data_IF_123631170861
#
_entry.id   IF_123631170861
#
_cell.length_a   1.000
_cell.length_b   1.000
_cell.length_c   1.000
_cell.angle_alpha   90.00
_cell.angle_beta   90.00
_cell.angle_gamma   90.00
#
_symmetry.space_group_name_H-M   'P 1'
#
loop_
_entity.id
_entity.type
_entity.pdbx_description
1 polymer ?
#
# COMPACT_ATOMS: atom_id res chain seq x y z
N UNK A 1 10.97 -2.73 20.05
CA UNK A 1 11.02 -2.42 18.76
C UNK A 1 9.96 -2.89 18.25
N UNK A 2 9.11 -1.91 17.50
CA UNK A 2 7.81 -2.03 16.81
C UNK A 2 7.60 -3.39 15.40
N UNK A 3 6.59 -3.55 15.33
CA UNK A 3 6.56 -4.56 13.94
C UNK A 3 6.87 -3.58 12.82
N UNK A 4 6.24 -2.76 12.75
CA UNK A 4 7.27 -2.00 11.11
C UNK A 4 8.75 -1.84 11.39
N UNK A 5 9.64 -2.10 12.61
CA UNK A 5 10.70 -1.46 12.74
C UNK A 5 11.35 -3.06 11.78
N UNK A 6 11.10 -4.16 12.48
CA UNK A 6 11.55 -5.43 12.15
C UNK A 6 11.03 -6.07 10.73
N UNK A 7 9.99 -5.22 10.47
CA UNK A 7 9.01 -5.93 8.84
C UNK A 7 10.70 -5.68 8.00
N UNK A 8 10.68 -6.79 7.05
CA UNK A 8 11.48 -7.05 6.04
C UNK A 8 11.31 -6.20 4.86
N UNK A 9 9.80 -5.55 4.23
CA UNK A 9 8.97 -5.41 3.45
C UNK A 9 7.71 -4.66 4.22
N UNK A 10 7.08 -3.48 3.64
CA UNK A 10 5.45 -3.31 3.86
C UNK A 10 5.07 -3.04 2.59
N UNK A 11 3.25 -3.43 3.05
CA UNK A 11 2.13 -2.82 2.06
C UNK A 11 1.55 -2.26 2.98
N UNK A 12 1.42 -1.17 2.15
CA UNK A 12 0.77 0.35 2.90
C UNK A 12 -0.69 0.57 1.95
N UNK A 13 -1.56 0.40 2.72
CA UNK A 13 -2.74 0.58 1.85
C UNK A 13 -3.66 1.77 2.41
N UNK A 14 -4.64 2.47 1.65
CA UNK A 14 -5.10 3.42 2.36
C UNK A 14 -6.76 3.91 1.39
N UNK A 15 -7.86 3.96 2.07
CA UNK A 15 -8.36 4.66 1.18
C UNK A 15 -8.51 5.74 0.72
N UNK A 16 -8.53 6.36 -0.57
CA UNK A 16 -7.89 7.80 -0.91
C UNK A 16 -9.45 8.54 -0.70
N UNK A 17 -9.48 9.61 0.18
CA UNK A 17 -10.51 10.58 0.02
C UNK A 17 -9.97 12.07 -0.16
N UNK A 18 -10.90 13.23 -0.66
CA UNK A 18 -10.34 14.35 -1.19
C UNK A 18 -8.75 14.67 -1.99
N UNK A 19 -8.43 13.27 -2.74
CA UNK A 19 -7.35 12.98 -3.46
C UNK A 19 -5.81 12.93 -2.84
N UNK A 20 -6.41 12.29 -1.72
CA UNK A 20 -5.02 12.00 -0.75
C UNK A 20 -4.87 11.19 0.30
N UNK A 21 -4.01 10.10 0.67
CA UNK A 21 -4.27 9.52 2.07
C UNK A 21 -4.81 9.76 3.47
N UNK A 22 -5.31 8.79 3.55
CA UNK A 22 -6.29 8.88 5.23
C UNK A 22 -5.34 9.97 6.11
N UNK A 23 -6.09 11.17 6.47
CA UNK A 23 -5.16 11.29 7.65
C UNK A 23 -5.05 10.45 8.89
N UNK A 24 -5.31 9.40 9.20
CA UNK A 24 -5.21 8.36 10.34
C UNK A 24 -4.29 7.77 9.54
N UNK A 25 -3.60 7.05 8.08
CA UNK A 25 -2.42 6.74 7.66
C UNK A 25 -1.04 7.75 8.16
N UNK A 26 -1.66 9.10 7.57
CA UNK A 26 -0.56 10.26 7.60
C UNK A 26 -0.41 10.27 8.95
N UNK A 27 -0.90 10.48 10.34
CA UNK A 27 -0.87 10.78 11.27
C UNK A 27 -0.54 9.65 11.82
N UNK A 28 -0.44 7.99 11.46
CA UNK A 28 0.23 7.25 12.15
C UNK A 28 2.04 7.05 11.49
N UNK A 29 1.85 7.26 9.85
CA UNK A 29 3.50 7.74 9.16
C UNK A 29 4.48 8.91 9.82
N UNK A 30 3.77 10.00 10.21
CA UNK A 30 4.37 11.04 10.98
C UNK A 30 5.14 10.98 12.23
N UNK A 31 4.32 9.70 13.12
CA UNK A 31 4.86 9.59 14.28
C UNK A 31 6.10 8.72 14.20
N UNK A 32 6.00 7.79 13.12
CA UNK A 32 7.54 7.11 13.26
C UNK A 32 8.99 7.98 13.09
N UNK A 33 10.07 7.32 13.46
CA UNK A 33 11.42 8.06 13.16
C UNK A 33 11.63 8.13 11.45
N UNK A 34 12.59 9.36 11.81
CA UNK A 34 13.17 9.86 10.05
C UNK A 34 13.89 8.51 9.89
N UNK A 35 13.20 8.02 8.56
CA UNK A 35 14.10 6.51 7.64
C UNK A 35 14.05 5.65 8.76
N UNK A 36 12.76 5.47 9.45
CA UNK A 36 11.76 3.92 9.58
C UNK A 36 11.87 2.98 8.67
N UNK A 37 11.57 3.25 7.19
CA UNK A 37 11.82 2.74 5.70
C UNK A 37 13.01 2.38 5.49
N UNK A 38 13.87 2.52 6.13
CA UNK A 38 15.15 2.72 5.38
C UNK A 38 15.72 1.21 4.21
N UNK A 39 15.78 1.48 3.79
CA UNK A 39 15.72 0.20 2.18
C UNK A 39 15.05 -1.03 2.55
N UNK A 40 14.05 -0.71 2.92
CA UNK A 40 12.47 -1.68 2.96
C UNK A 40 11.83 -1.44 1.68
N UNK A 41 11.61 -2.47 0.94
CA UNK A 41 10.44 -2.54 0.05
C UNK A 41 9.21 -1.99 0.13
N UNK A 42 8.36 -1.14 -0.34
CA UNK A 42 7.14 -1.09 0.45
C UNK A 42 5.98 -0.77 -0.88
N UNK A 43 4.97 -1.52 -0.59
CA UNK A 43 4.26 -1.61 -2.14
C UNK A 43 2.82 -0.88 -1.35
N UNK A 44 2.68 0.55 -2.27
CA UNK A 44 1.36 0.88 -1.64
C UNK A 44 0.22 0.79 -2.90
N UNK A 45 -0.94 0.59 -1.61
CA UNK A 45 -1.89 0.18 -2.27
C UNK A 45 -3.21 0.93 -1.91
N UNK A 46 -3.99 1.65 -2.84
CA UNK A 46 -5.08 2.63 -2.79
C UNK A 46 -6.89 2.17 -2.99
N UNK A 47 -7.29 2.52 -2.53
CA UNK A 47 -8.76 2.41 -3.04
C UNK A 47 -9.63 3.98 -3.50
N UNK A 48 -10.57 4.27 -4.28
CA UNK A 48 -11.56 5.32 -4.29
C UNK A 48 -12.69 5.27 -4.65
N UNK A 49 -13.52 6.01 -4.77
CA UNK A 49 -15.10 6.03 -5.58
C UNK A 49 -14.55 6.57 -7.13
N UNK A 50 -13.49 7.15 -7.74
CA UNK A 50 -13.39 7.59 -8.66
C UNK A 50 -12.07 7.79 -9.37
N UNK A 51 -11.83 7.32 -10.29
CA UNK A 51 -10.11 6.63 -11.33
C UNK A 51 -9.35 8.78 -11.05
N UNK A 52 -10.43 9.56 -11.03
CA UNK A 52 -9.70 11.41 -10.64
C UNK A 52 -8.94 10.67 -9.76
N UNK A 53 -8.65 10.19 -9.00
CA UNK A 53 -7.82 9.99 -8.13
C UNK A 53 -6.17 9.14 -7.73
N UNK A 54 -6.17 8.51 -9.04
CA UNK A 54 -5.33 7.53 -9.25
C UNK A 54 -4.00 7.89 -8.91
N UNK A 55 -3.55 9.16 -9.31
CA UNK A 55 -2.53 10.05 -9.33
C UNK A 55 -2.28 10.10 -7.71
N UNK A 56 -3.24 9.72 -6.48
CA UNK A 56 -2.88 10.79 -5.64
C UNK A 56 -1.84 9.55 -4.67
N UNK A 57 -1.89 8.35 -5.38
CA UNK A 57 -1.15 7.65 -4.96
C UNK A 57 0.36 8.01 -5.00
N UNK A 58 0.93 8.69 -6.24
CA UNK A 58 2.26 9.23 -6.91
C UNK A 58 2.63 10.43 -6.31
N UNK A 59 1.25 11.50 -6.02
CA UNK A 59 1.52 12.54 -5.58
C UNK A 59 1.19 13.10 -4.08
N UNK A 60 0.50 11.74 -3.39
CA UNK A 60 0.12 12.06 -2.01
C UNK A 60 1.10 10.50 -1.12
N UNK A 61 0.54 9.83 -1.39
CA UNK A 61 1.59 8.42 -0.74
C UNK A 61 2.92 8.39 -0.97
N UNK A 62 3.27 8.66 -2.26
CA UNK A 62 4.60 7.90 -2.40
C UNK A 62 5.76 9.14 -2.12
N UNK A 63 5.38 10.22 -1.95
CA UNK A 63 6.74 11.03 -1.46
C UNK A 63 6.51 11.37 0.05
N UNK A 64 5.49 10.61 0.78
CA UNK A 64 5.69 10.36 2.52
C UNK A 64 6.40 9.10 2.44
N UNK A 65 6.27 8.19 2.01
CA UNK A 65 7.01 7.09 2.12
C UNK A 65 8.55 7.11 1.97
N UNK A 66 8.84 7.44 0.17
CA UNK A 66 10.23 8.47 0.16
C UNK A 66 11.30 8.79 1.49
N UNK A 67 9.59 9.94 1.58
CA UNK A 67 10.48 10.62 2.77
C UNK A 67 11.25 9.66 4.22
N UNK A 68 10.50 8.99 4.32
CA UNK A 68 10.82 7.51 5.64
C UNK A 68 11.71 6.46 5.16
N UNK A 69 12.46 6.77 3.44
CA UNK A 69 13.31 5.99 3.33
C UNK A 69 13.01 4.60 2.50
N UNK A 70 12.11 4.67 2.36
CA UNK A 70 10.90 3.41 1.31
C UNK A 70 12.03 3.16 -0.17
N UNK A 71 11.69 1.94 -0.26
CA UNK A 71 12.56 1.49 -1.91
C UNK A 71 10.64 1.24 -2.36
N UNK A 72 9.90 2.74 -2.41
CA UNK A 72 8.44 2.54 -2.94
C UNK A 72 8.57 1.71 -4.37
N UNK A 73 7.72 0.63 -4.21
CA UNK A 73 7.25 -0.40 -5.44
C UNK A 73 5.99 0.78 -5.94
N UNK A 74 6.32 0.14 -7.37
CA UNK A 74 5.03 0.51 -8.76
C UNK A 74 3.26 0.43 -8.08
N UNK A 75 2.52 1.02 -7.39
CA UNK A 75 1.36 1.18 -6.53
C UNK A 75 0.03 0.53 -7.09
N UNK A 76 -0.62 0.09 -6.68
CA UNK A 76 -1.96 -0.06 -6.99
C UNK A 76 -3.48 0.15 -6.73
N UNK A 77 -4.06 1.16 -7.70
CA UNK A 77 -4.90 1.72 -7.09
C UNK A 77 -6.31 0.80 -7.36
N UNK A 78 -7.44 0.60 -6.58
CA UNK A 78 -8.66 -0.42 -6.99
C UNK A 78 -9.97 0.40 -6.86
N UNK A 79 -10.84 0.53 -7.48
CA UNK A 79 -12.46 1.47 -7.53
C UNK A 79 -12.84 0.93 -6.19
N UNK A 80 -13.54 1.84 -5.59
CA UNK A 80 -14.61 0.47 -4.36
C UNK A 80 -15.23 0.02 -4.96
N UNK A 81 -16.12 0.42 -6.13
CA UNK A 81 -16.84 -0.54 -7.19
C UNK A 81 -16.42 -2.12 -7.43
N UNK A 82 -14.92 -2.34 -7.66
CA UNK A 82 -14.53 -3.72 -8.27
C UNK A 82 -13.70 -3.77 -6.97
N UNK A 83 -14.25 -3.78 -5.75
CA UNK A 83 -13.91 -4.86 -4.21
C UNK A 83 -15.71 -5.44 -3.96
N UNK A 84 -15.75 -6.25 -3.53
CA UNK A 84 -16.96 -6.99 -3.10
C UNK A 84 -16.35 -7.58 -1.86
N UNK A 85 -16.72 -7.45 -0.78
CA UNK A 85 -16.85 -8.20 0.56
C UNK A 85 -17.93 -9.12 0.85
N UNK A 86 -17.99 -10.40 0.36
CA UNK A 86 -19.02 -11.26 0.81
C UNK A 86 -19.11 -11.62 1.90
N UNK A 87 -20.02 -11.73 2.82
CA UNK A 87 -21.02 -12.03 4.04
C UNK A 87 -19.81 -13.02 4.62
N UNK A 88 -19.27 -13.72 4.18
CA UNK A 88 -18.38 -14.80 4.88
C UNK A 88 -17.07 -13.84 5.33
N UNK A 89 -16.62 -12.98 4.95
CA UNK A 89 -15.43 -12.11 4.89
C UNK A 89 -14.37 -12.34 3.81
N UNK A 90 -14.35 -12.74 2.50
CA UNK A 90 -13.93 -13.13 1.82
C UNK A 90 -14.20 -11.54 1.27
N UNK A 91 -12.65 -11.39 0.23
CA UNK A 91 -12.65 -9.89 -0.45
C UNK A 91 -12.21 -10.54 -1.80
N UNK A 92 -13.26 -10.28 -2.81
CA UNK A 92 -13.13 -10.49 -4.30
C UNK A 92 -13.23 -9.11 -5.19
N UNK A 93 -12.56 -9.22 -5.88
CA UNK A 93 -11.80 -8.11 -6.90
C UNK A 93 -12.42 -8.42 -8.38
N UNK A 94 -13.07 -7.67 -8.90
CA UNK A 94 -13.81 -7.71 -10.40
C UNK A 94 -12.57 -7.83 -11.24
N UNK A 95 -13.07 -8.36 -12.42
CA UNK A 95 -11.61 -8.61 -13.65
C UNK A 95 -11.55 -7.48 -13.82
N UNK A 96 -12.61 -6.11 -14.29
CA UNK A 96 -12.20 -4.98 -14.22
C UNK A 96 -11.37 -3.73 -13.39
N UNK A 97 -10.95 -4.50 -12.69
CA UNK A 97 -10.43 -3.77 -11.51
C UNK A 97 -8.76 -3.29 -11.85
N UNK A 98 -8.70 -3.75 -13.38
CA UNK A 98 -7.39 -3.20 -13.61
C UNK A 98 -6.04 -4.02 -14.10
N UNK A 99 -5.81 -4.30 -13.18
CA UNK A 99 -4.25 -5.00 -13.19
C UNK A 99 -4.75 -6.30 -12.01
N UNK A 100 -4.38 -7.21 -12.64
CA UNK A 100 -4.80 -8.60 -11.69
C UNK A 100 -3.39 -8.55 -10.30
N UNK A 101 -4.34 -8.64 -8.96
CA UNK A 101 -3.66 -7.99 -8.11
C UNK A 101 -2.48 -9.27 -8.02
N UNK A 102 -2.42 -10.80 -8.51
CA UNK A 102 -1.91 -11.52 -8.29
C UNK A 102 0.05 -11.11 -9.39
N UNK A 103 -0.34 -10.37 -10.49
CA UNK A 103 0.27 -9.70 -11.16
C UNK A 103 1.17 -8.65 -10.07
N UNK A 104 0.75 -7.90 -9.06
CA UNK A 104 1.04 -7.11 -8.53
C UNK A 104 2.33 -7.49 -7.38
N UNK A 105 1.19 -8.90 -6.83
CA UNK A 105 2.17 -9.37 -5.76
C UNK A 105 2.89 -10.02 -6.35
N UNK A 106 3.24 -10.69 -6.97
CA UNK A 106 4.50 -11.46 -7.76
C UNK A 106 5.26 -10.34 -8.27
N UNK A 107 5.25 -9.14 -8.48
CA UNK A 107 6.08 -8.75 -8.90
C UNK A 107 7.11 -7.60 -7.50
N UNK A 108 5.91 -7.42 -6.90
CA UNK A 108 6.61 -7.24 -5.42
C UNK A 108 7.20 -8.00 -4.58
N UNK A 109 7.16 -9.31 -4.92
CA UNK A 109 7.56 -10.79 -4.11
C UNK A 109 9.56 -10.60 -4.61
N UNK A 110 9.77 -10.38 -5.88
CA UNK A 110 11.11 -10.58 -6.38
C UNK A 110 11.58 -9.33 -5.68
N UNK A 111 11.17 -8.21 -5.30
CA UNK A 111 11.75 -7.16 -4.36
C UNK A 111 12.00 -7.88 -2.58
N UNK A 112 11.52 -8.79 -2.05
CA UNK A 112 11.47 -9.13 -1.09
C UNK A 112 13.22 -10.20 -0.84
N UNK A 113 13.74 -9.71 0.24
CA UNK A 113 14.93 -10.27 0.44
C UNK A 113 14.50 -11.77 1.08
N UNK A 114 15.36 -12.42 0.56
CA UNK A 114 14.96 -14.62 1.16
C UNK A 114 14.60 -14.71 2.79
N UNK A 115 13.86 -15.16 2.73
CA UNK A 115 13.26 -15.79 4.00
C UNK A 115 12.16 -15.00 4.45
N UNK A 116 11.57 -13.75 3.84
CA UNK A 116 10.83 -12.52 4.18
C UNK A 116 9.57 -14.01 4.85
N UNK A 117 8.87 -13.40 6.11
CA UNK A 117 8.22 -13.56 6.64
C UNK A 117 6.70 -12.80 6.47
N UNK A 118 5.36 -13.00 6.37
CA UNK A 118 4.35 -12.28 5.82
C UNK A 118 3.41 -12.45 7.62
N UNK A 119 3.23 -11.02 8.25
CA UNK A 119 3.12 -10.61 9.20
C UNK A 119 1.91 -9.47 9.28
N UNK A 120 0.64 -10.03 9.47
CA UNK A 120 -0.36 -8.73 9.71
C UNK A 120 -0.05 -7.91 11.15
N UNK A 121 -0.37 -6.70 11.41
CA UNK A 121 -0.46 -6.08 12.53
C UNK A 121 -1.45 -5.32 12.36
#
# INVERSE_FOLDING_TARGET
>A
MSLVAKADALVVATPIHEAACSGLLKTFLDLLPQHAFAGKPVLPLATGGSPAHILALDYSLRPVLTALGAQVAQGWFVLDRHITVTPDGTVTLDHDSGRQPARITDQFAHALPAGARMTAA
#
